data_IF_810880156323
#
_entry.id   IF_810880156323
#
_cell.length_a   1.000
_cell.length_b   1.000
_cell.length_c   1.000
_cell.angle_alpha   90.00
_cell.angle_beta   90.00
_cell.angle_gamma   90.00
#
_symmetry.space_group_name_H-M   'P 1'
#
loop_
_entity.id
_entity.type
_entity.pdbx_description
1 polymer ?
#
# COMPACT_ATOMS: atom_id res chain seq x y z
N UNK A 1 -8.34 4.12 13.13
CA UNK A 1 -7.81 4.60 11.80
C UNK A 1 -8.91 5.08 11.34
N UNK A 2 -8.66 5.79 10.30
CA UNK A 2 -9.92 6.29 9.49
C UNK A 2 -10.65 5.85 8.95
N UNK A 3 -10.52 4.44 8.44
CA UNK A 3 -11.05 2.87 8.02
C UNK A 3 -12.55 2.82 9.48
N UNK A 4 -11.79 2.88 10.74
CA UNK A 4 -12.53 2.78 11.91
C UNK A 4 -14.15 4.23 11.73
N UNK A 5 -13.59 5.04 10.96
CA UNK A 5 -14.49 6.05 11.17
C UNK A 5 -15.78 6.31 10.27
N UNK A 6 -15.88 4.90 9.26
CA UNK A 6 -16.87 5.08 8.54
C UNK A 6 -16.20 5.33 6.62
N UNK A 7 -14.46 6.03 6.53
CA UNK A 7 -14.25 6.24 5.27
C UNK A 7 -13.54 5.19 4.50
N UNK A 8 -14.06 4.73 3.29
CA UNK A 8 -13.86 3.91 2.41
C UNK A 8 -12.13 4.01 2.05
N UNK A 9 -11.30 3.19 2.60
CA UNK A 9 -9.56 3.21 2.37
C UNK A 9 -9.35 2.24 1.21
N UNK A 10 -9.11 2.48 0.38
CA UNK A 10 -8.40 1.88 -0.75
C UNK A 10 -6.81 1.82 -0.83
N UNK A 11 -6.32 0.67 -0.55
CA UNK A 11 -4.97 0.77 -0.77
C UNK A 11 -4.07 -0.33 -2.19
N UNK A 12 -3.00 0.03 -2.77
CA UNK A 12 -2.57 -0.71 -3.60
C UNK A 12 -1.51 -1.21 -3.42
N UNK A 13 -0.91 -2.17 -3.42
CA UNK A 13 0.28 -2.86 -3.25
C UNK A 13 1.26 -3.67 -4.18
N UNK A 14 2.26 -3.56 -4.57
CA UNK A 14 3.42 -4.42 -5.44
C UNK A 14 2.88 -6.06 -5.17
N UNK A 15 2.35 -6.66 -6.09
CA UNK A 15 2.92 -8.12 -5.86
C UNK A 15 4.43 -8.44 -6.27
N UNK A 16 5.18 -8.18 -7.02
CA UNK A 16 6.20 -8.06 -7.25
C UNK A 16 7.29 -7.83 -5.91
N UNK A 17 8.36 -8.39 -5.54
CA UNK A 17 8.88 -8.12 -4.52
C UNK A 17 10.58 -7.57 -5.16
N UNK A 18 10.31 -6.01 -4.74
CA UNK A 18 11.77 -5.89 -5.25
C UNK A 18 13.28 -6.44 -3.98
N UNK A 19 12.77 -6.34 -3.33
CA UNK A 19 13.11 -7.54 -2.30
C UNK A 19 12.86 -8.15 -1.55
N UNK A 20 12.92 -9.69 -0.94
CA UNK A 20 12.59 -10.45 -0.65
C UNK A 20 11.17 -10.34 0.54
N UNK A 21 12.55 -9.65 1.43
CA UNK A 21 12.17 -9.35 2.66
C UNK A 21 11.49 -7.90 2.83
N UNK A 22 11.00 -6.93 2.19
CA UNK A 22 10.62 -6.11 2.34
C UNK A 22 8.97 -6.75 1.93
N UNK A 23 8.32 -7.24 0.42
CA UNK A 23 7.64 -7.99 0.54
C UNK A 23 6.91 -8.57 2.02
N UNK A 24 7.00 -9.65 2.35
CA UNK A 24 6.93 -9.99 3.77
C UNK A 24 6.96 -8.85 5.44
N UNK A 25 7.04 -8.10 4.59
CA UNK A 25 7.31 -6.54 5.84
C UNK A 25 5.91 -5.86 5.82
N UNK A 26 5.64 -5.94 4.52
CA UNK A 26 4.45 -4.98 4.17
C UNK A 26 3.59 -6.04 4.04
N UNK A 27 3.30 -7.18 3.62
CA UNK A 27 2.14 -7.80 4.03
C UNK A 27 1.96 -8.26 5.62
N UNK A 28 3.30 -8.12 6.32
CA UNK A 28 2.68 -8.28 7.67
C UNK A 28 2.13 -7.14 8.43
N UNK A 29 2.35 -5.81 7.78
CA UNK A 29 2.04 -4.92 8.51
C UNK A 29 0.30 -4.56 7.80
N UNK A 30 0.30 -5.09 6.47
CA UNK A 30 -1.18 -5.04 5.90
C UNK A 30 -2.64 -6.03 6.64
N UNK A 31 -1.79 -7.13 7.50
CA UNK A 31 -2.45 -7.56 8.60
C UNK A 31 -4.04 -6.47 9.18
N UNK A 32 -3.07 -6.00 10.09
CA UNK A 32 -3.89 -4.59 10.85
C UNK A 32 -4.55 -3.88 10.10
N UNK A 33 -4.66 -3.51 8.58
CA UNK A 33 -5.25 -2.61 7.90
C UNK A 33 -6.61 -3.48 7.38
N UNK A 34 -6.23 -4.85 7.20
CA UNK A 34 -7.14 -5.60 6.77
C UNK A 34 -8.64 -5.48 8.16
N UNK A 35 -7.50 -5.85 9.16
CA UNK A 35 -8.30 -6.07 10.22
C UNK A 35 -9.95 -4.56 10.50
N UNK A 36 -9.08 -3.65 9.97
CA UNK A 36 -9.53 -2.24 10.67
C UNK A 36 -10.59 -1.83 9.05
N UNK A 37 -10.96 -2.78 8.36
CA UNK A 37 -11.99 -2.98 7.31
C UNK A 37 -10.84 -1.92 6.16
N UNK A 38 -9.29 -1.69 5.83
CA UNK A 38 -9.26 -1.33 4.52
C UNK A 38 -9.07 -2.13 3.56
N UNK A 39 -9.42 -1.76 2.57
CA UNK A 39 -9.55 -2.65 0.88
C UNK A 39 -8.10 -3.11 0.38
N UNK A 40 -7.73 -4.24 0.55
CA UNK A 40 -6.07 -3.97 -0.04
C UNK A 40 -6.18 -4.87 -1.30
N UNK A 41 -5.52 -4.51 -2.28
CA UNK A 41 -5.27 -4.79 -3.97
C UNK A 41 -3.26 -5.47 -4.01
N UNK A 42 -3.29 -6.35 -4.44
CA UNK A 42 -1.81 -6.60 -4.78
C UNK A 42 -1.49 -6.51 -6.68
N UNK A 43 -1.16 -5.88 -6.85
CA UNK A 43 -1.69 -5.63 -8.04
C UNK A 43 -0.77 -6.86 -8.98
N UNK A 44 -1.17 -7.49 -10.09
CA UNK A 44 -0.70 -8.27 -10.95
C UNK A 44 0.49 -8.22 -12.23
N UNK A 45 -0.21 -6.84 -12.63
CA UNK A 45 0.25 -6.83 -13.89
C UNK A 45 1.85 -5.90 -14.13
N UNK A 46 2.60 -6.32 -13.38
CA UNK A 46 3.92 -6.02 -13.49
C UNK A 46 4.43 -5.24 -11.88
N UNK A 47 5.57 -4.63 -11.89
CA UNK A 47 5.78 -3.61 -11.06
C UNK A 47 5.24 -1.84 -10.92
N UNK A 48 4.72 -1.82 -10.05
CA UNK A 48 4.04 -0.70 -9.43
C UNK A 48 5.50 0.43 -8.39
N UNK A 49 5.77 1.31 -9.25
CA UNK A 49 6.70 2.60 -8.34
C UNK A 49 6.11 3.62 -8.17
N UNK A 50 4.56 4.01 -8.58
CA UNK A 50 3.91 4.98 -7.97
C UNK A 50 3.49 5.18 -6.68
N UNK A 51 3.93 6.17 -5.99
CA UNK A 51 3.41 6.67 -4.69
C UNK A 51 2.44 7.94 -4.58
N UNK A 52 1.33 7.57 -4.61
CA UNK A 52 0.40 8.26 -4.66
C UNK A 52 -0.91 8.08 -3.33
N UNK A 53 -1.13 9.75 -2.70
CA UNK A 53 -2.11 9.47 -2.07
C UNK A 53 -3.34 10.16 -2.86
N UNK A 54 -4.63 9.66 -2.73
CA UNK A 54 -5.58 10.46 -2.75
C UNK A 54 -6.70 10.70 -1.67
N UNK A 55 -7.42 11.93 -1.50
CA UNK A 55 -8.49 12.36 -0.74
C UNK A 55 -9.75 12.46 -1.76
N UNK A 56 -10.64 11.89 -1.57
CA UNK A 56 -12.02 12.44 -2.60
C UNK A 56 -11.37 12.52 -4.14
N UNK A 57 -12.19 13.61 -4.51
CA UNK A 57 -11.79 14.06 -6.23
C UNK A 57 -11.00 15.34 -5.61
N UNK A 58 -10.24 15.96 -4.69
CA UNK A 58 -10.40 16.99 -4.55
C UNK A 58 -8.56 17.02 -4.50
N UNK A 59 -8.02 16.18 -3.50
CA UNK A 59 -6.56 15.98 -3.06
C UNK A 59 -5.83 15.22 -3.50
N UNK A 60 -4.78 15.56 -3.78
CA UNK A 60 -3.88 14.26 -4.85
C UNK A 60 -2.25 14.92 -3.81
N UNK A 61 -1.58 13.59 -3.98
CA UNK A 61 0.01 13.95 -3.31
C UNK A 61 0.47 12.69 -4.01
N UNK A 62 1.55 13.29 -4.93
CA UNK A 62 2.73 12.24 -5.54
C UNK A 62 3.64 12.38 -5.17
N UNK A 63 4.65 11.05 -4.96
CA UNK A 63 5.89 11.65 -4.02
C UNK A 63 6.90 10.63 -4.85
N UNK A 64 8.36 11.35 -4.31
CA UNK A 64 9.50 10.32 -4.36
C UNK A 64 9.28 9.01 -3.24
N UNK A 65 8.89 9.28 -1.74
CA UNK A 65 9.03 9.40 -0.22
C UNK A 65 7.89 7.89 -0.45
N UNK A 66 8.49 6.93 -0.30
CA UNK A 66 7.79 5.81 -0.02
C UNK A 66 7.05 5.88 1.71
N UNK A 67 5.98 5.01 2.13
CA UNK A 67 5.84 4.86 3.28
C UNK A 67 6.00 3.88 3.93
N UNK A 68 7.15 4.60 4.42
CA UNK A 68 8.13 3.95 5.37
C UNK A 68 9.18 4.94 6.11
N UNK A 69 9.68 4.10 7.41
CA UNK A 69 10.50 5.21 7.71
C UNK A 69 11.97 5.77 7.71
N UNK A 70 12.53 5.16 6.55
CA UNK A 70 13.86 5.74 6.01
C UNK A 70 13.29 6.55 5.40
N UNK A 71 12.46 6.76 4.19
CA UNK A 71 11.85 7.79 3.89
C UNK A 71 11.18 8.71 4.09
N UNK A 72 10.99 8.91 5.31
CA UNK A 72 10.43 9.99 6.61
C UNK A 72 11.66 10.83 7.11
N UNK A 73 12.46 9.73 7.60
CA UNK A 73 13.52 10.11 8.85
C UNK A 73 14.98 10.61 8.36
N UNK A 74 15.01 10.21 7.14
CA UNK A 74 16.70 9.48 6.78
C UNK A 74 16.88 10.31 4.98
N UNK A 75 15.97 10.19 3.96
CA UNK A 75 15.87 10.00 2.78
C UNK A 75 15.56 11.78 2.46
N UNK A 76 16.32 12.35 1.64
CA UNK A 76 15.67 13.35 0.92
C UNK A 76 14.98 13.15 0.18
N UNK A 77 13.46 13.54 0.23
CA UNK A 77 12.55 12.95 -0.49
C UNK A 77 11.82 14.54 -0.91
N UNK A 78 11.06 14.26 -2.13
CA UNK A 78 10.29 15.60 -2.69
C UNK A 78 8.68 14.89 -2.67
N UNK A 79 7.42 15.95 -2.20
CA UNK A 79 6.03 15.29 -2.26
C UNK A 79 5.56 16.60 -3.20
N UNK A 80 4.60 16.49 -3.96
CA UNK A 80 3.80 17.19 -4.28
C UNK A 80 2.58 17.39 -4.03
N UNK A 81 1.87 18.41 -3.29
CA UNK A 81 0.43 18.54 -2.84
C UNK A 81 -0.33 18.81 -4.20
N UNK A 82 -1.07 18.72 -4.85
CA UNK A 82 -2.03 18.85 -5.66
C UNK A 82 -3.52 19.28 -5.16
N UNK A 83 -3.94 20.57 -5.22
CA UNK A 83 -5.40 20.78 -4.93
C UNK A 83 -6.08 21.10 -6.11
N UNK A 84 -6.39 19.99 -6.95
CA UNK A 84 -7.37 20.01 -8.29
C UNK A 84 -7.89 19.02 -8.87
N UNK A 85 -9.15 18.85 -8.37
CA UNK A 85 -10.01 18.28 -9.30
C UNK A 85 -10.45 17.27 -10.22
N UNK A 86 -10.06 18.07 -10.94
CA UNK A 86 -9.61 17.43 -12.31
C UNK A 86 -8.34 16.33 -12.33
N UNK A 87 -7.20 16.62 -11.34
CA UNK A 87 -6.16 16.13 -11.61
C UNK A 87 -6.59 14.40 -10.59
N UNK A 88 -7.32 15.10 -9.52
CA UNK A 88 -6.94 14.15 -8.42
C UNK A 88 -8.88 13.03 -9.25
N UNK A 89 -9.21 13.69 -10.24
CA UNK A 89 -9.96 12.41 -10.58
C UNK A 89 -9.58 11.44 -11.63
N UNK A 90 -9.08 11.85 -12.75
CA UNK A 90 -7.84 11.80 -13.47
C UNK A 90 -6.55 10.44 -12.67
N UNK A 91 -6.35 10.68 -11.66
CA UNK A 91 -5.49 9.64 -10.78
C UNK A 91 -6.05 8.89 -9.94
N UNK A 92 -7.49 9.08 -9.84
CA UNK A 92 -8.55 7.77 -9.67
C UNK A 92 -9.19 7.06 -10.34
N UNK A 93 -9.36 7.42 -11.75
CA UNK A 93 -9.64 6.61 -12.49
C UNK A 93 -8.82 5.84 -13.00
N UNK A 94 -7.33 6.01 -13.23
CA UNK A 94 -6.22 5.22 -13.40
C UNK A 94 -6.25 4.21 -12.43
N UNK A 95 -6.22 4.30 -10.97
CA UNK A 95 -6.26 3.43 -9.87
C UNK A 95 -7.43 2.66 -10.23
N UNK A 96 -8.55 3.23 -10.40
CA UNK A 96 -9.55 1.91 -10.75
C UNK A 96 -9.44 1.33 -12.01
N UNK A 97 -8.62 1.51 -12.84
CA UNK A 97 -8.34 0.98 -14.17
C UNK A 97 -7.24 -0.22 -13.29
N UNK A 98 -6.33 0.28 -12.99
CA UNK A 98 -5.30 -0.73 -12.22
C UNK A 98 -5.76 -1.56 -11.00
N UNK A 99 -6.98 -1.37 -10.19
CA UNK A 99 -7.65 -2.78 -10.05
C UNK A 99 -8.44 -3.77 -10.11
N UNK A 100 -8.67 -3.08 -11.46
CA UNK A 100 -9.14 -4.48 -12.49
C UNK A 100 -8.26 -5.69 -12.60
N UNK A 101 -6.80 -5.04 -12.92
CA UNK A 101 -5.58 -6.10 -12.97
C UNK A 101 -4.81 -6.25 -11.70
N UNK A 102 -5.77 -5.87 -10.40
CA UNK A 102 -4.95 -6.58 -8.97
C UNK A 102 -6.18 -7.82 -8.49
N UNK A 103 -5.37 -8.72 -7.87
CA UNK A 103 -5.82 -9.24 -6.38
C UNK A 103 -6.57 -8.54 -5.30
N UNK A 104 -7.80 -8.61 -5.05
CA UNK A 104 -8.43 -8.26 -3.50
C UNK A 104 -7.67 -9.35 -2.51
N UNK A 105 -6.88 -8.85 -1.42
CA UNK A 105 -6.57 -9.59 -0.82
C UNK A 105 -7.33 -9.77 0.73
N UNK A 106 -8.05 -10.73 0.53
CA UNK A 106 -9.36 -10.99 1.88
C UNK A 106 -8.71 -11.21 2.89
N UNK A 107 -9.21 -10.90 4.32
CA UNK A 107 -8.82 -11.60 5.68
C UNK A 107 -8.96 -13.26 5.46
N UNK A 108 -9.75 -13.44 4.96
CA UNK A 108 -9.61 -15.50 4.75
C UNK A 108 -8.33 -15.60 3.94
N UNK A 109 -8.44 -15.15 2.68
CA UNK A 109 -6.82 -15.38 1.98
C UNK A 109 -5.60 -14.90 3.00
N UNK A 110 -5.73 -13.85 3.41
CA UNK A 110 -4.41 -14.18 4.62
C UNK A 110 -4.48 -14.95 5.98
N UNK A 111 -5.47 -15.02 6.46
CA UNK A 111 -5.33 -16.57 7.36
C UNK A 111 -4.96 -17.49 7.29
N UNK A 112 -5.26 -17.93 5.93
CA UNK A 112 -5.56 -19.11 5.33
C UNK A 112 -3.48 -19.57 5.04
N UNK A 113 -3.10 -18.36 5.02
CA UNK A 113 -1.74 -18.33 4.41
C UNK A 113 -0.84 -19.89 5.49
N UNK A 114 -0.14 -20.41 4.58
CA UNK A 114 1.39 -21.06 4.77
C UNK A 114 1.81 -20.58 6.25
N UNK A 115 2.30 -21.41 6.74
CA UNK A 115 3.30 -21.33 8.71
C UNK A 115 4.60 -20.95 7.66
N UNK A 116 4.97 -21.56 6.49
CA UNK A 116 6.75 -20.87 6.19
C UNK A 116 6.35 -19.42 5.97
N UNK A 117 5.21 -18.75 5.33
CA UNK A 117 5.20 -17.20 5.12
C UNK A 117 4.80 -16.53 6.50
N UNK A 118 3.96 -17.15 7.48
CA UNK A 118 3.88 -16.44 9.13
C UNK A 118 5.07 -16.47 9.54
N UNK A 119 6.15 -17.20 9.45
CA UNK A 119 7.42 -17.09 9.80
C UNK A 119 8.29 -16.02 9.33
N UNK A 120 8.54 -16.13 8.15
CA UNK A 120 8.62 -15.03 6.91
C UNK A 120 8.51 -13.24 7.57
N UNK A 121 7.35 -13.50 7.53
CA UNK A 121 6.41 -11.81 8.14
C UNK A 121 7.36 -11.68 9.06
N UNK A 122 6.50 -12.49 10.37
CA UNK A 122 7.40 -12.13 12.08
C UNK A 122 9.10 -12.25 11.90
N UNK A 123 9.66 -12.68 11.03
CA UNK A 123 11.36 -12.42 10.88
C UNK A 123 11.46 -11.14 10.13
N UNK A 124 10.91 -10.60 9.46
CA UNK A 124 10.99 -9.23 8.64
C UNK A 124 10.37 -8.14 9.37
N UNK A 125 9.35 -8.57 10.16
CA UNK A 125 9.06 -7.33 11.21
C UNK A 125 10.25 -6.99 12.15
N UNK A 126 11.14 -8.15 12.54
CA UNK A 126 11.85 -7.84 13.42
C UNK A 126 13.21 -6.62 12.20
N UNK A 127 13.27 -6.58 11.37
CA UNK A 127 14.23 -6.20 10.65
C UNK A 127 13.51 -4.73 10.01
N UNK A 128 12.20 -4.69 9.68
CA UNK A 128 11.45 -3.39 9.46
C UNK A 128 12.02 -2.46 9.72
N UNK A 129 12.52 -2.01 10.86
CA UNK A 129 12.98 -0.72 11.26
C UNK A 129 14.38 -0.28 10.48
N UNK A 130 14.62 -1.31 9.76
CA UNK A 130 16.16 -0.68 9.21
C UNK A 130 16.21 -1.36 7.67
N UNK A 131 14.60 -1.34 7.31
CA UNK A 131 14.23 -1.69 5.56
C UNK A 131 13.94 -0.33 5.47
#
# INVERSE_FOLDING_TARGET
MAANSGVDVNLMIPCEPDHPFVYWATFSNVADLLDSGVNIYAYQNGSIHSKILMIDDEVSSIRSANMDFRSFELNFEVNAFIYDKVIAKQLREAFEEDITKSNLLTKEKYENRPLSIKFKEDLAKLISPIL
#
